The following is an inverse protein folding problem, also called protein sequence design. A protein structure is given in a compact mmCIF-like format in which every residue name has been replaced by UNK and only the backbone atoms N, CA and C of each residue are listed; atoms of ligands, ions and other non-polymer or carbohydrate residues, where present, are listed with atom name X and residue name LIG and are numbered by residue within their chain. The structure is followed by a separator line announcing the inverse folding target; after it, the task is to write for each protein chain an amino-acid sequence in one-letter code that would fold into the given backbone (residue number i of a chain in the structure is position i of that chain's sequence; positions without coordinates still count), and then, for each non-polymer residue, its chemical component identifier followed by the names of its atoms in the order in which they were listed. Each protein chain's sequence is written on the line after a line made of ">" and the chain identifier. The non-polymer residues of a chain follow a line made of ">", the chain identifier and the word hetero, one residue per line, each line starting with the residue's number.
data_IF_644383500841
#
_entry.id   IF_644383500841
#
_cell.length_a   1.000
_cell.length_b   1.000
_cell.length_c   1.000
_cell.angle_alpha   90.00
_cell.angle_beta   90.00
_cell.angle_gamma   90.00
#
_symmetry.space_group_name_H-M   'P 1'
#
loop_
_entity.id
_entity.type
_entity.pdbx_description
1 polymer ?
#
# COMPACT_ATOMS: atom_id res chain seq x y z
N UNK A 1 68.66 54.55 96.51
CA UNK A 1 68.87 55.64 96.68
C UNK A 1 68.69 56.30 95.32
N UNK A 2 68.49 57.50 95.26
CA UNK A 2 68.30 58.35 94.14
C UNK A 2 67.49 58.27 92.41
N UNK A 3 66.63 58.53 92.47
CA UNK A 3 65.98 58.76 91.15
C UNK A 3 66.78 59.82 89.95
N UNK A 4 67.15 60.02 89.59
CA UNK A 4 66.69 61.17 88.35
C UNK A 4 66.34 61.10 87.17
N UNK A 5 64.70 61.75 87.38
CA UNK A 5 64.38 61.83 86.41
C UNK A 5 64.76 63.13 85.67
N UNK A 6 65.32 63.21 84.57
CA UNK A 6 65.34 64.37 83.65
C UNK A 6 64.49 64.14 82.38
N UNK A 7 63.95 65.13 81.74
CA UNK A 7 62.81 65.39 80.91
C UNK A 7 64.03 64.83 79.53
N UNK A 8 64.43 64.74 78.83
CA UNK A 8 64.93 64.90 77.34
C UNK A 8 63.71 65.15 75.89
N UNK A 9 63.45 66.76 75.75
CA UNK A 9 62.61 66.77 74.51
C UNK A 9 63.36 66.47 73.23
N UNK A 10 63.67 65.50 73.02
CA UNK A 10 64.33 64.90 71.26
C UNK A 10 63.12 65.43 70.58
N UNK A 11 62.90 66.20 70.34
CA UNK A 11 62.06 66.81 68.83
C UNK A 11 61.60 66.08 68.19
N UNK A 12 60.01 65.70 67.98
CA UNK A 12 59.46 65.58 66.91
C UNK A 12 59.73 65.82 65.60
N UNK A 13 60.78 65.63 64.89
CA UNK A 13 61.50 65.41 63.48
C UNK A 13 60.10 65.15 62.74
N UNK A 14 59.19 66.02 62.53
CA UNK A 14 58.34 65.95 61.45
C UNK A 14 59.20 65.42 60.14
N UNK A 15 59.20 64.39 60.04
CA UNK A 15 59.09 63.28 58.12
C UNK A 15 57.94 64.36 57.73
N UNK A 16 58.14 64.77 56.63
CA UNK A 16 57.07 64.66 55.95
C UNK A 16 56.46 63.61 55.64
N UNK A 17 55.32 63.04 56.10
CA UNK A 17 54.51 61.63 56.05
C UNK A 17 54.51 61.43 54.52
N UNK A 18 55.62 61.25 53.81
CA UNK A 18 55.58 60.50 52.24
C UNK A 18 54.30 59.70 51.79
N UNK A 19 53.12 60.45 51.93
CA UNK A 19 52.02 59.82 52.17
C UNK A 19 52.01 59.16 50.63
N UNK A 20 52.78 58.01 50.28
CA UNK A 20 52.67 57.48 49.00
C UNK A 20 51.32 57.14 48.65
N UNK A 21 50.87 57.93 48.26
CA UNK A 21 49.46 57.79 47.01
C UNK A 21 49.68 56.85 45.82
N UNK A 22 49.26 55.83 46.67
CA UNK A 22 49.44 54.35 45.88
C UNK A 22 47.67 55.37 44.10
N UNK A 23 48.44 55.71 43.61
CA UNK A 23 47.45 56.24 41.94
C UNK A 23 47.43 54.85 41.46
N UNK A 24 46.51 54.39 42.16
CA UNK A 24 46.64 52.77 41.40
C UNK A 24 45.14 51.85 41.60
N UNK A 25 43.84 51.79 40.92
CA UNK A 25 42.90 51.00 40.41
C UNK A 25 42.95 49.44 41.54
N UNK A 26 42.24 49.11 42.78
CA UNK A 26 42.32 47.97 43.00
C UNK A 26 42.31 46.81 42.00
N UNK A 27 42.95 45.74 42.23
CA UNK A 27 43.13 43.93 41.28
C UNK A 27 41.75 43.94 40.93
N UNK A 28 40.64 44.05 41.65
CA UNK A 28 39.50 43.86 41.34
C UNK A 28 38.64 44.92 41.83
N UNK A 29 38.04 45.17 40.18
CA UNK A 29 36.82 46.35 40.34
C UNK A 29 35.55 45.60 39.39
N UNK A 30 34.37 46.06 39.66
CA UNK A 30 33.18 46.15 39.51
C UNK A 30 33.39 45.87 37.60
N UNK A 31 33.93 46.70 37.23
CA UNK A 31 33.88 46.81 35.58
C UNK A 31 35.38 46.26 35.04
N UNK A 32 35.18 46.09 33.34
CA UNK A 32 36.51 45.07 33.03
C UNK A 32 37.49 46.28 32.85
N UNK A 33 38.74 45.68 33.87
CA UNK A 33 39.78 46.52 33.63
C UNK A 33 40.64 46.18 32.37
N UNK A 34 40.83 47.42 31.43
CA UNK A 34 42.25 47.31 30.93
C UNK A 34 43.59 46.69 31.14
N UNK A 35 43.82 45.94 30.62
CA UNK A 35 44.93 44.82 30.74
C UNK A 35 46.14 45.62 30.30
N UNK A 36 47.28 44.97 30.52
CA UNK A 36 49.01 45.32 29.99
C UNK A 36 48.98 45.05 28.81
N UNK A 37 49.33 46.02 28.10
CA UNK A 37 49.50 45.66 26.52
C UNK A 37 50.37 44.07 26.59
N UNK A 38 51.57 43.87 27.28
CA UNK A 38 51.83 42.53 27.27
C UNK A 38 50.80 41.08 27.65
N UNK A 39 50.12 41.52 28.56
CA UNK A 39 49.39 40.89 29.64
C UNK A 39 48.07 40.51 27.71
N UNK A 40 48.15 41.28 27.29
CA UNK A 40 46.58 41.36 26.04
C UNK A 40 47.28 40.21 25.13
N UNK A 41 48.50 40.54 24.63
CA UNK A 41 49.41 40.05 23.99
C UNK A 41 49.31 38.35 24.25
N UNK A 42 49.85 38.07 25.70
CA UNK A 42 49.44 36.87 25.95
C UNK A 42 48.21 35.95 25.83
N UNK A 43 47.33 36.86 26.47
CA UNK A 43 46.01 36.64 26.44
C UNK A 43 45.45 36.05 24.90
N UNK A 44 45.79 36.75 23.68
CA UNK A 44 45.54 36.41 22.71
C UNK A 44 46.67 35.39 21.67
N UNK A 45 47.77 35.19 22.06
CA UNK A 45 48.54 33.93 22.03
C UNK A 45 47.93 32.33 22.68
N UNK A 46 47.51 32.49 23.83
CA UNK A 46 47.06 31.28 24.70
C UNK A 46 45.21 31.67 24.09
N UNK A 47 44.98 31.85 23.30
CA UNK A 47 43.57 32.04 22.61
C UNK A 47 43.41 29.75 21.80
N UNK A 48 42.31 29.36 22.55
CA UNK A 48 42.45 27.88 22.09
C UNK A 48 42.16 27.90 20.51
N UNK A 49 42.77 27.34 19.65
CA UNK A 49 42.52 26.92 18.37
C UNK A 49 42.00 25.59 18.12
N UNK A 50 40.96 25.17 18.02
CA UNK A 50 40.38 23.88 17.65
C UNK A 50 41.16 23.47 16.25
N UNK A 51 41.65 22.08 16.62
CA UNK A 51 42.31 21.37 15.02
C UNK A 51 40.88 21.38 13.89
N UNK A 52 41.39 22.48 13.21
CA UNK A 52 40.73 21.83 11.99
C UNK A 52 40.58 20.62 11.09
N UNK A 53 39.32 19.98 10.93
CA UNK A 53 39.72 19.10 10.47
C UNK A 53 39.82 18.88 8.77
N UNK A 54 40.93 18.22 8.02
CA UNK A 54 40.97 18.47 6.56
C UNK A 54 40.16 18.20 5.73
N UNK A 55 39.02 17.59 6.42
CA UNK A 55 37.47 17.56 5.04
C UNK A 55 36.48 17.43 6.51
N UNK A 56 35.18 18.47 6.39
CA UNK A 56 34.25 18.89 7.17
C UNK A 56 33.55 17.41 6.96
N UNK A 57 32.86 17.42 8.52
CA UNK A 57 31.98 15.95 8.41
C UNK A 57 30.57 15.78 7.56
N UNK A 58 30.26 16.91 7.14
CA UNK A 58 29.41 16.88 5.73
C UNK A 58 29.63 15.98 4.90
N UNK A 59 30.90 16.52 4.47
CA UNK A 59 31.50 15.67 3.30
C UNK A 59 31.75 14.71 3.32
N UNK A 60 32.08 13.95 4.58
CA UNK A 60 32.03 12.12 4.72
C UNK A 60 30.29 11.66 4.79
N UNK A 61 30.70 10.63 4.29
CA UNK A 61 29.18 10.23 4.48
C UNK A 61 28.80 9.82 6.00
N UNK A 62 27.88 10.25 6.28
CA UNK A 62 27.96 9.51 7.69
C UNK A 62 28.19 8.25 8.49
N UNK A 63 28.57 8.08 8.95
CA UNK A 63 28.73 6.39 9.26
C UNK A 63 26.97 6.21 9.58
N UNK A 64 27.38 4.83 8.67
CA UNK A 64 25.72 4.24 9.17
C UNK A 64 25.42 3.72 10.16
N UNK A 65 25.05 4.79 11.21
CA UNK A 65 24.52 3.76 12.38
C UNK A 65 23.77 2.98 12.09
N UNK A 66 24.47 1.40 12.59
CA UNK A 66 23.23 0.29 12.28
C UNK A 66 22.96 0.36 13.89
N UNK A 67 21.92 1.35 14.54
CA UNK A 67 20.88 1.69 15.45
C UNK A 67 20.09 0.48 14.73
N UNK A 68 20.40 -0.64 14.96
CA UNK A 68 19.55 -1.99 15.16
C UNK A 68 18.08 -1.56 15.88
N UNK A 69 17.04 -0.99 15.42
CA UNK A 69 16.24 -0.87 16.17
C UNK A 69 15.52 -1.93 16.64
N UNK A 70 15.19 -2.18 17.44
CA UNK A 70 14.79 -3.74 17.77
C UNK A 70 13.39 -3.66 17.21
N UNK A 71 13.05 -4.72 16.00
CA UNK A 71 11.37 -4.23 15.35
C UNK A 71 10.14 -4.20 16.46
N UNK A 72 9.73 -3.16 16.93
CA UNK A 72 8.68 -2.88 17.34
C UNK A 72 7.81 -4.19 17.48
N UNK A 73 7.57 -4.76 18.60
CA UNK A 73 7.29 -6.42 18.48
C UNK A 73 5.94 -6.61 18.32
N UNK A 74 4.66 -5.42 18.22
CA UNK A 74 3.49 -4.86 17.63
C UNK A 74 4.02 -5.31 16.22
N UNK A 75 4.80 -4.23 15.53
CA UNK A 75 4.86 -4.55 13.99
C UNK A 75 5.32 -6.16 13.53
N UNK A 76 5.93 -6.49 14.34
CA UNK A 76 5.83 -8.13 14.00
C UNK A 76 4.70 -9.30 14.20
N UNK A 77 3.82 -8.47 15.20
CA UNK A 77 2.43 -8.93 15.37
C UNK A 77 1.95 -8.57 14.26
N UNK A 78 1.84 -7.28 13.68
CA UNK A 78 0.75 -7.64 12.14
C UNK A 78 1.40 -7.99 11.23
N UNK A 79 2.72 -8.31 10.66
CA UNK A 79 3.63 -8.43 10.09
C UNK A 79 2.59 -9.78 10.13
N UNK A 80 2.73 -10.75 10.88
CA UNK A 80 2.14 -12.10 11.13
C UNK A 80 1.22 -11.97 10.94
N UNK A 81 -0.19 -11.35 11.06
CA UNK A 81 -1.50 -11.38 11.21
C UNK A 81 -1.55 -10.87 9.82
N UNK A 82 -0.92 -10.24 8.92
CA UNK A 82 -0.93 -9.96 7.51
C UNK A 82 -0.66 -11.14 6.40
N UNK A 83 0.28 -11.55 6.44
CA UNK A 83 0.71 -13.25 6.49
C UNK A 83 -0.52 -13.84 6.37
N UNK A 84 -1.04 -14.26 7.40
CA UNK A 84 -1.76 -15.33 7.61
C UNK A 84 -3.34 -14.38 6.87
N UNK A 85 -3.07 -13.10 6.73
CA UNK A 85 -4.89 -12.85 6.03
C UNK A 85 -4.16 -13.03 4.76
N UNK A 86 -3.28 -13.20 4.25
CA UNK A 86 -2.46 -13.38 2.65
C UNK A 86 -3.26 -14.97 2.22
N UNK A 87 -2.47 -15.60 3.42
CA UNK A 87 -2.92 -17.35 3.05
C UNK A 87 -4.12 -17.72 3.54
N UNK A 88 -4.94 -17.26 4.46
CA UNK A 88 -5.91 -17.92 4.38
C UNK A 88 -7.32 -17.32 3.13
N UNK A 89 -6.89 -15.90 2.71
CA UNK A 89 -8.17 -15.17 1.56
C UNK A 89 -7.03 -15.26 0.14
N UNK A 90 -7.22 -15.65 -0.66
CA UNK A 90 -7.05 -15.77 -2.26
C UNK A 90 -7.78 -14.49 -2.55
N UNK A 91 -8.50 -13.64 -2.70
CA UNK A 91 -8.77 -12.50 -2.80
C UNK A 91 -8.56 -11.52 -2.05
N UNK A 92 -7.81 -10.41 -2.14
CA UNK A 92 -7.31 -8.96 -1.80
C UNK A 92 -7.55 -8.20 -2.21
N UNK A 93 -8.51 -6.54 -1.86
CA UNK A 93 -8.95 -5.74 -2.51
C UNK A 93 -8.19 -5.06 -0.97
N UNK A 94 -7.18 -3.85 -1.85
CA UNK A 94 -6.62 -2.53 -1.30
C UNK A 94 -7.52 -1.54 -1.79
N UNK A 95 -8.12 -1.08 -0.80
CA UNK A 95 -8.88 0.71 -1.34
C UNK A 95 -7.67 1.54 0.10
N UNK A 96 -7.70 3.15 -0.51
CA UNK A 96 -7.20 3.92 0.19
C UNK A 96 -8.56 4.70 0.83
N UNK A 97 -8.48 4.72 2.30
CA UNK A 97 -9.65 5.00 2.80
C UNK A 97 -9.52 6.88 2.65
N UNK A 98 -10.59 6.91 2.02
CA UNK A 98 -11.40 8.02 2.30
C UNK A 98 -11.86 8.67 3.96
N UNK A 99 -11.92 9.62 4.07
CA UNK A 99 -12.23 10.39 5.47
C UNK A 99 -13.63 9.59 5.57
N UNK A 100 -14.30 8.87 5.85
CA UNK A 100 -16.11 8.87 6.33
C UNK A 100 -16.27 8.93 7.94
N UNK A 101 -17.21 9.45 8.02
CA UNK A 101 -17.37 8.88 9.44
C UNK A 101 -17.53 7.70 10.19
N UNK A 102 -17.16 7.89 11.41
CA UNK A 102 -17.68 6.11 11.94
C UNK A 102 -18.51 5.60 12.21
N UNK A 103 -19.87 6.08 11.93
CA UNK A 103 -20.98 5.57 11.80
C UNK A 103 -21.47 4.72 10.39
N UNK A 104 -20.54 5.33 9.61
CA UNK A 104 -20.66 4.82 8.09
C UNK A 104 -19.42 3.92 7.44
N UNK A 105 -18.59 4.23 8.52
CA UNK A 105 -17.60 2.76 8.54
C UNK A 105 -17.38 1.36 9.24
N UNK A 106 -19.07 1.79 10.14
CA UNK A 106 -19.24 0.47 10.91
C UNK A 106 -20.21 0.09 10.45
N UNK A 107 -21.44 0.60 9.21
CA UNK A 107 -22.62 0.26 8.52
C UNK A 107 -21.84 -0.39 7.04
N UNK A 108 -20.63 0.22 6.32
CA UNK A 108 -19.73 -0.64 5.31
C UNK A 108 -19.21 -1.76 5.92
N UNK A 109 -18.89 -1.71 6.93
CA UNK A 109 -18.11 -3.09 7.96
C UNK A 109 -19.53 -4.09 7.77
N UNK A 110 -20.94 -3.81 8.13
CA UNK A 110 -21.66 -4.86 8.29
C UNK A 110 -22.67 -5.58 7.28
N UNK A 111 -22.36 -4.25 6.31
CA UNK A 111 -22.75 -4.92 4.74
C UNK A 111 -21.67 -6.04 4.16
N UNK A 112 -20.63 -5.27 4.37
CA UNK A 112 -19.84 -6.51 3.51
C UNK A 112 -19.25 -8.28 4.97
N UNK A 113 -19.52 -7.75 5.87
CA UNK A 113 -20.10 -8.82 6.70
C UNK A 113 -20.50 -10.15 5.98
N UNK A 114 -21.79 -9.21 5.47
CA UNK A 114 -23.22 -10.32 4.95
C UNK A 114 -22.75 -10.98 3.82
N UNK A 115 -21.38 -10.48 2.80
CA UNK A 115 -20.71 -10.97 1.79
C UNK A 115 -19.67 -12.12 2.53
N UNK A 116 -19.77 -11.80 3.72
CA UNK A 116 -18.39 -12.55 4.15
C UNK A 116 -17.35 -12.47 3.78
N UNK A 117 -16.93 -10.62 3.65
CA UNK A 117 -15.76 -10.08 3.13
C UNK A 117 -15.21 -8.95 4.66
N UNK A 118 -14.19 -9.18 4.95
CA UNK A 118 -13.60 -9.08 5.91
C UNK A 118 -12.79 -7.86 5.37
N UNK A 119 -12.80 -6.50 5.98
CA UNK A 119 -12.01 -5.28 6.46
C UNK A 119 -11.09 -4.88 7.90
N UNK A 120 -10.06 -4.86 6.78
CA UNK A 120 -8.64 -5.14 8.16
C UNK A 120 -7.81 -3.29 7.28
N UNK A 121 -8.02 -2.83 8.99
CA UNK A 121 -7.06 -1.33 8.98
C UNK A 121 -6.02 -1.36 9.31
N UNK A 122 -4.51 -1.41 7.96
CA UNK A 122 -3.07 -1.45 8.60
C UNK A 122 -2.52 -0.15 7.94
N UNK A 123 -1.77 0.18 8.49
CA UNK A 123 -0.93 1.50 8.50
C UNK A 123 0.07 0.97 7.28
N UNK A 124 0.36 1.43 6.57
CA UNK A 124 1.22 1.94 5.23
C UNK A 124 2.57 1.81 5.62
N UNK A 125 2.98 1.96 6.35
CA UNK A 125 4.46 1.51 7.08
C UNK A 125 4.94 -0.36 7.36
N UNK A 126 3.47 -0.32 7.76
CA UNK A 126 3.54 -1.89 7.98
C UNK A 126 3.28 -3.02 6.44
N UNK A 127 2.48 -2.33 5.74
CA UNK A 127 2.00 -3.00 4.49
C UNK A 127 2.99 -2.32 3.09
N UNK A 128 3.77 -3.53 2.69
CA UNK A 128 4.46 -3.12 1.53
C UNK A 128 4.16 -3.23 0.27
N UNK A 129 2.92 -3.68 0.15
CA UNK A 129 2.30 -3.58 -1.21
C UNK A 129 0.67 -4.87 -1.42
N UNK A 130 -0.33 -4.90 -2.45
CA UNK A 130 -1.14 -5.51 -2.57
C UNK A 130 -0.52 -6.68 -3.49
N UNK A 131 -1.30 -7.69 -3.23
CA UNK A 131 -1.18 -9.40 -3.72
C UNK A 131 -2.70 -9.92 -3.98
N UNK A 132 -3.36 -10.03 -5.14
CA UNK A 132 -4.57 -11.20 -5.37
C UNK A 132 -4.35 -12.05 -6.48
N UNK A 133 -3.83 -13.46 -5.58
CA UNK A 133 -3.60 -14.90 -6.50
C UNK A 133 -1.93 -14.27 -7.16
N UNK A 134 -1.15 -13.71 -6.66
CA UNK A 134 0.14 -13.28 -7.51
C UNK A 134 0.20 -12.43 -8.88
N UNK A 135 -1.14 -11.89 -8.83
CA UNK A 135 -1.23 -11.38 -9.72
C UNK A 135 -2.29 -9.96 -9.69
N UNK A 136 -1.77 -8.58 -9.95
CA UNK A 136 -1.61 -7.58 -9.56
C UNK A 136 -2.74 -6.83 -10.04
N UNK A 137 -4.16 -7.34 -10.06
CA UNK A 137 -5.11 -6.13 -10.97
C UNK A 137 -5.42 -5.26 -10.93
N UNK A 138 -5.14 -4.40 -11.96
CA UNK A 138 -5.71 -2.63 -11.52
C UNK A 138 -7.41 -3.10 -11.46
N UNK A 139 -8.20 -1.49 -11.06
CA UNK A 139 -9.67 -1.94 -10.87
C UNK A 139 -10.31 -1.99 -11.70
N UNK A 140 -9.90 -1.48 -13.02
CA UNK A 140 -11.05 -2.27 -14.32
C UNK A 140 -10.55 -3.69 -14.37
N UNK A 141 -9.82 -4.27 -13.73
CA UNK A 141 -9.04 -5.89 -13.79
C UNK A 141 -10.44 -6.44 -13.13
N UNK A 142 -10.55 -5.68 -11.67
CA UNK A 142 -11.61 -5.87 -10.67
C UNK A 142 -13.07 -6.12 -11.29
N UNK A 143 -13.37 -4.63 -11.93
CA UNK A 143 -14.88 -4.47 -12.68
C UNK A 143 -15.11 -5.52 -13.84
N UNK A 144 -13.88 -6.25 -14.64
CA UNK A 144 -14.00 -7.06 -15.21
C UNK A 144 -14.57 -8.55 -14.46
N UNK A 145 -14.07 -8.63 -13.40
CA UNK A 145 -13.96 -10.03 -13.01
C UNK A 145 -14.94 -10.35 -12.36
N UNK A 146 -15.83 -8.98 -11.55
CA UNK A 146 -17.01 -9.41 -11.23
C UNK A 146 -18.28 -9.39 -12.60
N UNK A 147 -17.79 -8.63 -13.46
CA UNK A 147 -18.74 -9.12 -15.05
C UNK A 147 -18.89 -10.52 -14.66
N UNK A 148 -17.85 -11.29 -14.85
CA UNK A 148 -17.58 -12.95 -15.36
C UNK A 148 -18.86 -13.64 -14.46
N UNK A 149 -19.18 -14.65 -14.80
CA UNK A 149 -20.24 -15.71 -14.97
C UNK A 149 -19.11 -16.60 -13.81
N UNK A 150 -19.90 -17.14 -12.84
CA UNK A 150 -19.26 -17.97 -12.16
C UNK A 150 -18.71 -19.29 -12.49
N UNK A 151 -17.31 -19.58 -11.92
CA UNK A 151 -16.68 -20.80 -12.16
C UNK A 151 -17.18 -21.76 -12.37
N UNK A 152 -17.78 -22.24 -12.03
CA UNK A 152 -18.97 -23.60 -12.65
C UNK A 152 -19.50 -23.05 -13.90
N UNK A 153 -19.77 -21.71 -13.97
CA UNK A 153 -20.95 -21.62 -14.96
C UNK A 153 -19.71 -21.49 -16.26
N UNK A 154 -18.91 -20.97 -16.01
CA UNK A 154 -17.35 -20.79 -17.34
C UNK A 154 -16.72 -21.98 -17.69
N UNK A 155 -16.67 -23.40 -16.96
CA UNK A 155 -16.56 -24.15 -17.34
C UNK A 155 -17.65 -25.30 -17.46
N UNK A 156 -18.83 -25.14 -17.36
CA UNK A 156 -19.96 -25.44 -17.91
C UNK A 156 -20.34 -24.76 -19.30
N UNK A 157 -19.25 -23.72 -19.97
CA UNK A 157 -19.15 -23.31 -21.26
C UNK A 157 -18.25 -23.85 -21.70
N UNK A 158 -17.27 -24.18 -21.41
CA UNK A 158 -15.81 -24.92 -21.96
C UNK A 158 -16.52 -25.77 -22.11
N UNK A 159 -16.71 -26.85 -21.61
CA UNK A 159 -17.51 -28.05 -21.80
C UNK A 159 -18.62 -28.37 -22.38
N UNK A 160 -19.47 -27.21 -22.52
CA UNK A 160 -20.52 -26.87 -23.72
C UNK A 160 -19.96 -26.22 -25.28
N UNK A 161 -19.18 -25.86 -24.93
CA UNK A 161 -18.65 -25.55 -26.54
C UNK A 161 -17.65 -26.97 -26.99
N UNK A 162 -16.73 -27.53 -26.31
CA UNK A 162 -16.47 -28.71 -26.95
C UNK A 162 -17.46 -29.68 -27.03
N UNK A 163 -18.38 -30.04 -26.56
CA UNK A 163 -19.40 -30.84 -26.66
C UNK A 163 -20.05 -30.09 -28.02
N UNK A 164 -19.96 -29.21 -28.35
CA UNK A 164 -20.81 -28.83 -29.88
C UNK A 164 -19.88 -28.81 -30.60
N UNK A 165 -18.29 -28.93 -31.35
CA UNK A 165 -17.43 -29.80 -31.70
C UNK A 165 -18.39 -31.26 -32.30
N UNK A 166 -18.45 -32.24 -31.70
CA UNK A 166 -18.83 -33.25 -32.24
C UNK A 166 -20.49 -33.88 -32.35
N UNK A 167 -21.05 -32.58 -32.05
CA UNK A 167 -22.86 -32.43 -32.24
C UNK A 167 -22.96 -31.83 -33.52
N UNK A 168 -21.79 -30.76 -34.23
CA UNK A 168 -21.73 -30.49 -35.42
C UNK A 168 -21.10 -31.44 -36.85
N UNK A 169 -20.01 -32.18 -36.32
CA UNK A 169 -19.98 -33.74 -36.86
C UNK A 169 -21.02 -34.56 -37.29
N UNK A 170 -22.06 -34.99 -36.01
CA UNK A 170 -23.06 -35.71 -35.92
C UNK A 170 -24.20 -35.04 -36.23
N UNK A 171 -24.52 -33.90 -36.87
CA UNK A 171 -25.43 -33.04 -37.89
C UNK A 171 -25.16 -33.40 -39.06
N UNK A 172 -24.52 -32.96 -39.33
CA UNK A 172 -23.73 -33.27 -40.89
C UNK A 172 -24.14 -35.30 -41.23
N UNK A 173 -23.71 -36.06 -40.82
CA UNK A 173 -24.39 -37.37 -40.91
C UNK A 173 -25.42 -37.94 -40.28
N UNK A 174 -26.44 -37.47 -39.70
CA UNK A 174 -27.99 -37.34 -39.12
C UNK A 174 -28.78 -36.62 -40.55
N UNK A 175 -28.45 -35.79 -41.52
CA UNK A 175 -28.93 -35.24 -42.50
C UNK A 175 -29.44 -36.26 -43.53
N UNK A 176 -28.05 -37.16 -43.58
CA UNK A 176 -28.75 -38.25 -44.60
C UNK A 176 -29.46 -39.26 -44.32
N UNK A 177 -29.98 -39.18 -42.66
CA UNK A 177 -30.86 -40.51 -41.86
C UNK A 177 -32.17 -39.88 -41.78
N UNK A 178 -31.76 -38.50 -41.19
CA UNK A 178 -33.00 -37.81 -41.13
C UNK A 178 -34.09 -37.64 -42.88
N UNK A 179 -33.39 -37.54 -43.58
CA UNK A 179 -34.15 -37.36 -44.48
C UNK A 179 -35.21 -38.76 -45.24
N UNK A 180 -33.92 -40.11 -45.03
CA UNK A 180 -34.55 -41.10 -45.50
C UNK A 180 -35.37 -41.72 -43.98
N UNK A 181 -35.80 -41.61 -43.32
CA UNK A 181 -36.80 -41.78 -42.25
C UNK A 181 -37.88 -40.83 -42.86
N UNK A 182 -37.42 -39.55 -43.08
CA UNK A 182 -39.26 -38.48 -43.83
C UNK A 182 -39.53 -39.37 -44.99
N UNK A 183 -38.84 -39.97 -45.68
CA UNK A 183 -39.17 -40.55 -47.27
C UNK A 183 -40.23 -41.99 -46.69
N UNK A 184 -39.84 -42.52 -45.45
CA UNK A 184 -40.19 -43.76 -45.10
C UNK A 184 -41.38 -43.51 -44.73
N UNK A 185 -41.72 -42.53 -43.72
CA UNK A 185 -43.13 -42.15 -42.73
C UNK A 185 -44.28 -41.72 -44.07
N UNK A 186 -43.59 -40.91 -45.01
CA UNK A 186 -44.69 -40.58 -45.97
C UNK A 186 -44.75 -41.53 -46.72
N UNK A 187 -44.32 -42.64 -47.19
CA UNK A 187 -44.53 -43.56 -47.70
C UNK A 187 -45.66 -44.93 -46.51
N UNK A 188 -45.19 -44.72 -45.32
CA UNK A 188 -46.32 -45.40 -44.65
C UNK A 188 -47.44 -44.95 -44.54
N UNK A 189 -47.49 -43.18 -44.50
CA UNK A 189 -48.73 -42.66 -44.70
C UNK A 189 -49.66 -42.57 -45.59
N UNK A 190 -49.00 -42.84 -47.16
CA UNK A 190 -49.69 -43.18 -48.51
C UNK A 190 -50.23 -44.53 -48.46
N UNK A 191 -49.48 -45.56 -47.54
CA UNK A 191 -49.61 -47.35 -47.76
C UNK A 191 -51.54 -47.43 -46.95
N UNK A 192 -51.62 -46.17 -45.34
CA UNK A 192 -52.75 -45.97 -45.08
C UNK A 192 -53.82 -45.26 -45.32
N UNK A 193 -53.43 -44.01 -46.19
CA UNK A 193 -54.27 -43.34 -46.82
C UNK A 193 -54.84 -44.30 -48.15
N UNK A 194 -53.85 -45.08 -48.39
CA UNK A 194 -54.49 -45.80 -49.89
C UNK A 194 -55.31 -47.69 -49.50
N UNK A 195 -55.59 -47.62 -48.05
CA UNK A 195 -56.17 -49.03 -47.29
C UNK A 195 -57.59 -48.18 -47.32
N UNK A 196 -57.31 -46.84 -47.42
CA UNK A 196 -59.21 -46.39 -46.80
C UNK A 196 -59.93 -46.49 -48.03
N UNK A 197 -59.59 -47.00 -49.40
CA UNK A 197 -60.40 -46.55 -50.06
C UNK A 197 -60.53 -48.41 -50.79
N UNK A 198 -61.00 -48.95 -50.42
CA UNK A 198 -61.59 -50.20 -51.11
C UNK A 198 -63.11 -50.68 -50.56
N UNK A 199 -63.82 -49.87 -51.23
CA UNK A 199 -65.07 -50.05 -51.24
C UNK A 199 -65.61 -49.62 -52.79
N UNK A 200 -66.29 -50.46 -53.78
CA UNK A 200 -66.66 -50.21 -55.01
C UNK A 200 -67.83 -50.22 -55.39
N UNK A 201 -68.56 -50.22 -56.43
CA UNK A 201 -67.98 -49.27 -57.81
C UNK A 201 -69.40 -48.04 -58.47
N UNK A 202 -69.06 -47.85 -59.76
CA UNK A 202 -69.80 -47.17 -60.49
C UNK A 202 -69.39 -46.07 -61.08
N UNK A 203 -68.83 -45.39 -62.47
CA UNK A 203 -69.30 -45.45 -63.65
C UNK A 203 -69.13 -44.32 -64.22
N UNK A 204 -69.03 -44.39 -65.59
CA UNK A 204 -69.11 -43.39 -66.95
C UNK A 204 -67.44 -42.17 -67.00
N UNK A 205 -67.66 -42.54 -68.01
CA UNK A 205 -66.38 -41.80 -68.65
C UNK A 205 -66.82 -40.58 -69.41
N UNK A 206 -66.25 -39.80 -70.60
CA UNK A 206 -65.26 -38.73 -70.20
C UNK A 206 -65.35 -37.50 -70.90
N UNK A 207 -64.91 -36.47 -70.73
CA UNK A 207 -64.72 -35.13 -71.15
C UNK A 207 -63.62 -34.44 -71.26
N UNK A 208 -62.77 -33.92 -72.34
CA UNK A 208 -61.92 -33.45 -72.56
C UNK A 208 -62.34 -31.95 -72.29
N UNK A 209 -61.35 -31.00 -72.10
CA UNK A 209 -60.69 -29.63 -72.32
C UNK A 209 -59.42 -28.70 -71.68
N UNK A 210 -57.97 -28.97 -72.34
CA UNK A 210 -57.57 -27.53 -72.93
C UNK A 210 -57.52 -26.80 -71.76
N UNK A 211 -56.31 -26.05 -71.78
CA UNK A 211 -56.06 -24.86 -70.63
C UNK A 211 -54.58 -24.30 -70.35
N UNK A 212 -54.14 -23.79 -71.36
CA UNK A 212 -52.87 -23.26 -70.81
C UNK A 212 -53.25 -21.79 -69.89
N UNK A 213 -52.45 -21.74 -68.91
CA UNK A 213 -51.45 -20.52 -68.62
C UNK A 213 -50.50 -20.60 -67.48
#
# INVERSE_FOLDING_TARGET
>A
MAAVRGPAPWRSGWLPALQLVRRGSKAVTRHWKAMHFQRQKLMAVTEYVPPRPAVPTRCLPPARKEEKEEEYGYARLLRHQVEEAFRDNRMIAVCQYNSMPGEDVVLMRHYLRKHNIEVKFVLNEVWGGACIDDTILSRQGVENFAKLPSLEASQGQTVGTLALLPSQTCSLLQRGVAHLTALLDGHIQQLQAGAGETGSPEGTDPAQSSGTQ
#
